data_IF_556712277549
#
_entry.id   IF_556712277549
#
_cell.length_a   1.000
_cell.length_b   1.000
_cell.length_c   1.000
_cell.angle_alpha   90.00
_cell.angle_beta   90.00
_cell.angle_gamma   90.00
#
_symmetry.space_group_name_H-M   'P 1'
#
loop_
_entity.id
_entity.type
_entity.pdbx_description
1 polymer ?
#
# COMPACT_ATOMS: atom_id res chain seq x y z
N UNK A 1 -3.22 -2.35 14.21
CA UNK A 1 -2.71 -3.21 13.16
C UNK A 1 -1.52 -2.13 12.62
N UNK A 2 -0.14 -2.80 12.55
CA UNK A 2 0.66 -2.26 11.63
C UNK A 2 0.37 -2.67 9.86
N UNK A 3 0.27 -1.63 8.96
CA UNK A 3 0.02 -1.43 7.78
C UNK A 3 1.45 -2.35 7.25
N UNK A 4 2.26 -2.47 7.55
CA UNK A 4 3.33 -3.00 6.99
C UNK A 4 3.36 -4.65 7.11
N UNK A 5 2.40 -4.79 8.34
CA UNK A 5 2.47 -6.53 9.14
C UNK A 5 1.12 -7.19 8.39
N UNK A 6 0.07 -5.98 7.96
CA UNK A 6 -1.39 -6.72 7.44
C UNK A 6 -0.42 -6.97 6.09
N UNK A 7 -1.23 -7.98 5.41
CA UNK A 7 -1.17 -8.50 3.70
C UNK A 7 -1.98 -7.46 3.33
N UNK A 8 -1.84 -7.72 1.38
CA UNK A 8 -2.22 -6.57 0.76
C UNK A 8 -3.60 -6.66 0.37
N UNK A 9 -4.12 -8.39 0.48
CA UNK A 9 -5.28 -8.50 0.71
C UNK A 9 -6.19 -7.47 1.68
N UNK A 10 -6.02 -7.67 2.86
CA UNK A 10 -6.87 -7.06 3.77
C UNK A 10 -6.77 -5.22 3.90
N UNK A 11 -5.21 -4.81 3.19
CA UNK A 11 -5.10 -3.53 3.37
C UNK A 11 -5.84 -3.37 1.85
N UNK A 12 -6.56 -3.88 0.81
CA UNK A 12 -7.28 -3.97 0.00
C UNK A 12 -8.73 -4.17 0.39
N UNK A 13 -9.44 -5.11 1.21
CA UNK A 13 -10.66 -4.92 2.12
C UNK A 13 -10.91 -4.33 2.18
N UNK A 14 -10.16 -3.17 2.90
CA UNK A 14 -10.40 -2.22 3.17
C UNK A 14 -10.52 -0.83 2.72
N UNK A 15 -11.82 -0.55 2.48
CA UNK A 15 -12.00 0.88 1.57
C UNK A 15 -11.57 2.08 2.03
N UNK A 16 -11.52 2.29 2.84
CA UNK A 16 -10.66 3.61 3.55
C UNK A 16 -9.25 3.36 2.79
N UNK A 17 -8.58 2.29 3.23
CA UNK A 17 -7.26 2.21 2.65
C UNK A 17 -6.74 2.16 0.96
N UNK A 18 -8.41 1.81 0.96
CA UNK A 18 -8.13 1.56 -1.03
C UNK A 18 -8.29 3.24 -1.25
N UNK A 19 -9.00 3.90 -0.96
CA UNK A 19 -9.37 5.56 -1.03
C UNK A 19 -8.06 5.91 -0.89
N UNK A 20 -7.45 5.99 0.25
CA UNK A 20 -5.97 6.68 0.51
C UNK A 20 -4.78 6.33 -0.60
N UNK A 21 -4.94 4.82 -0.93
CA UNK A 21 -3.92 4.34 -1.93
C UNK A 21 -4.55 5.31 -3.24
N UNK A 22 -5.34 5.06 -3.49
CA UNK A 22 -6.30 5.38 -4.81
C UNK A 22 -6.03 7.04 -5.04
N UNK A 23 -5.83 7.71 -4.19
CA UNK A 23 -5.66 9.46 -4.07
C UNK A 23 -4.43 9.76 -4.00
N UNK A 24 -3.44 8.77 -3.21
CA UNK A 24 -1.94 9.43 -3.36
C UNK A 24 -1.35 8.27 -3.31
N UNK A 25 -1.63 7.51 -4.57
CA UNK A 25 -0.59 6.58 -5.32
C UNK A 25 -1.89 5.29 -6.11
N UNK A 26 -1.56 6.11 -6.93
CA UNK A 26 -3.14 5.83 -8.04
C UNK A 26 -1.85 4.86 -9.10
N UNK A 27 -0.36 5.59 -9.08
CA UNK A 27 0.27 3.95 -10.33
C UNK A 27 -0.09 2.62 -9.41
N UNK A 28 -0.31 2.83 -7.81
CA UNK A 28 0.10 1.50 -7.46
C UNK A 28 -1.33 0.66 -7.76
N UNK A 29 -2.49 0.95 -7.89
CA UNK A 29 -3.43 0.51 -8.93
C UNK A 29 -3.69 -0.10 -9.89
N UNK A 30 -2.25 0.73 -10.77
CA UNK A 30 -2.12 0.22 -12.03
C UNK A 30 -1.41 -0.97 -12.31
N UNK A 31 -0.02 -0.95 -11.51
CA UNK A 31 0.39 -2.23 -10.93
C UNK A 31 -0.04 -3.12 -10.29
N UNK A 32 0.12 -4.85 -10.90
CA UNK A 32 -0.79 -5.76 -10.88
C UNK A 32 -0.49 -6.67 -9.29
N UNK A 33 -1.02 -5.65 -8.41
CA UNK A 33 -0.65 -5.71 -6.61
C UNK A 33 -1.63 -6.86 -6.31
N UNK A 34 -3.01 -6.95 -6.89
CA UNK A 34 -3.61 -8.02 -6.70
C UNK A 34 -2.68 -9.59 -6.62
N UNK A 35 -1.92 -9.28 -6.92
CA UNK A 35 -1.29 -10.87 -7.95
C UNK A 35 -0.11 -11.22 -6.94
N UNK A 36 -0.04 -9.97 -5.70
CA UNK A 36 0.59 -10.06 -4.44
C UNK A 36 0.10 -10.08 -2.93
N UNK A 37 -0.96 -11.15 -3.12
CA UNK A 37 -2.22 -10.99 -2.06
C UNK A 37 -1.52 -11.77 -0.77
N UNK A 38 -0.30 -12.29 -1.00
CA UNK A 38 0.19 -13.47 -0.07
C UNK A 38 1.10 -12.41 0.89
N UNK A 39 1.52 -11.10 0.06
CA UNK A 39 2.71 -10.96 -0.10
C UNK A 39 2.20 -9.68 1.23
N UNK A 40 3.53 -9.45 2.21
CA UNK A 40 2.69 -8.22 3.31
C UNK A 40 2.55 -6.68 2.06
N UNK A 41 1.96 -5.61 2.93
CA UNK A 41 2.34 -4.47 2.33
C UNK A 41 3.40 -3.78 2.44
N UNK A 42 3.89 -3.89 3.21
CA UNK A 42 5.37 -3.34 3.77
C UNK A 42 6.35 -4.08 2.43
N UNK A 43 6.50 -5.18 1.96
CA UNK A 43 7.36 -5.78 1.23
C UNK A 43 6.56 -5.35 -0.24
N UNK A 44 5.39 -4.80 -0.22
CA UNK A 44 4.92 -4.41 -2.11
C UNK A 44 5.10 -3.02 -1.59
N UNK A 45 5.22 -2.28 -0.81
CA UNK A 45 5.23 -0.29 -0.87
C UNK A 45 7.25 -0.75 -1.11
N UNK A 46 7.90 -1.65 -0.50
CA UNK A 46 9.37 -1.44 -0.54
C UNK A 46 9.50 -2.09 -1.83
N UNK A 47 9.56 -2.83 -1.96
CA UNK A 47 9.32 -3.16 -4.13
C UNK A 47 8.68 -2.27 -4.99
N UNK A 48 7.71 -1.50 -4.93
CA UNK A 48 7.38 -0.33 -5.56
C UNK A 48 8.00 0.75 -5.54
N UNK A 49 8.35 1.09 -4.28
CA UNK A 49 9.67 2.14 -4.21
C UNK A 49 11.20 1.75 -4.39
N UNK A 50 11.56 0.64 -4.54
CA UNK A 50 12.52 0.49 -5.31
C UNK A 50 12.52 0.06 -6.85
N UNK A 51 11.57 0.01 -7.38
CA UNK A 51 11.01 0.29 -9.10
C UNK A 51 11.11 1.96 -9.27
N UNK A 52 10.71 2.56 -8.36
CA UNK A 52 10.74 3.86 -8.75
C UNK A 52 9.59 4.30 -9.32
N UNK A 53 8.58 3.25 -9.02
CA UNK A 53 6.69 3.38 -8.81
C UNK A 53 6.04 4.24 -8.17
N UNK A 54 6.63 4.33 -6.80
CA UNK A 54 6.15 5.21 -5.92
C UNK A 54 7.55 5.67 -5.02
N UNK A 55 7.27 7.27 -4.76
CA UNK A 55 8.17 7.74 -4.29
C UNK A 55 8.13 7.48 -2.75
N UNK A 56 9.16 7.38 -2.09
CA UNK A 56 9.85 6.96 -0.36
C UNK A 56 8.66 8.00 0.40
N UNK A 57 8.60 9.36 0.01
CA UNK A 57 7.57 9.99 0.83
C UNK A 57 6.40 9.69 0.69
N UNK A 58 5.74 9.11 -0.45
CA UNK A 58 4.22 9.19 -0.80
C UNK A 58 4.51 7.90 -0.06
N UNK A 59 5.06 6.72 0.48
CA UNK A 59 5.12 5.41 0.74
C UNK A 59 4.67 5.57 2.04
N UNK A 60 5.68 6.32 2.85
CA UNK A 60 5.23 7.11 4.23
C UNK A 60 4.37 7.48 4.67
N UNK A 61 3.77 8.80 3.42
CA UNK A 61 2.43 8.80 4.38
C UNK A 61 1.62 8.34 4.18
N UNK A 62 0.98 7.50 2.56
CA UNK A 62 0.19 6.19 3.01
C UNK A 62 0.54 5.21 4.17
N UNK A 63 1.69 4.73 4.26
CA UNK A 63 1.88 3.92 5.38
C UNK A 63 1.17 4.80 7.10
N UNK A 64 1.31 5.81 6.99
CA UNK A 64 0.89 6.57 8.23
C UNK A 64 -0.54 6.84 8.24
N UNK A 65 -1.44 6.88 6.98
CA UNK A 65 -2.31 7.17 7.18
C UNK A 65 -3.08 5.89 6.83
N UNK A 66 -2.86 5.06 6.51
CA UNK A 66 -3.47 3.77 6.79
C UNK A 66 -3.19 3.28 7.92
N UNK A 67 -2.26 3.08 8.94
CA UNK A 67 -2.29 3.20 10.19
C UNK A 67 -2.94 3.58 11.09
N UNK A 68 -3.30 4.83 10.65
CA UNK A 68 -4.22 5.87 11.80
C UNK A 68 -5.74 5.11 12.04
N UNK A 69 -6.40 4.44 10.48
CA UNK A 69 -7.55 3.71 10.50
C UNK A 69 -7.79 2.52 10.31
N UNK A 70 -6.30 1.71 10.81
CA UNK A 70 -6.27 0.20 10.56
C UNK A 70 -6.62 -0.55 12.51
#
# INVERSE_FOLDING_TARGET
MDFRSITVKECFDNPKAVAIIKEMAPSIMKYPIKLFNKKTCGEIFDLVVSKKILPEETAKKIEAAINEIL
#
